data_IF_635869359729
#
_entry.id   IF_635869359729
#
_cell.length_a   1.000
_cell.length_b   1.000
_cell.length_c   1.000
_cell.angle_alpha   90.00
_cell.angle_beta   90.00
_cell.angle_gamma   90.00
#
_symmetry.space_group_name_H-M   'P 1'
#
loop_
_entity.id
_entity.type
_entity.pdbx_description
1 polymer ?
#
# COMPACT_ATOMS: atom_id res chain seq x y z
N UNK A 1 7.42 -3.50 2.05
CA UNK A 1 7.51 -2.46 0.77
C UNK A 1 8.37 -1.18 0.20
N UNK A 2 9.25 -1.35 -0.40
CA UNK A 2 10.41 -0.49 -1.04
C UNK A 2 10.45 0.85 -0.71
N UNK A 3 9.40 1.52 -1.01
CA UNK A 3 8.73 2.70 -0.94
C UNK A 3 8.37 3.27 0.47
N UNK A 4 7.97 2.30 1.44
CA UNK A 4 7.88 2.83 2.83
C UNK A 4 8.97 2.79 3.68
N UNK A 5 9.76 1.89 3.13
CA UNK A 5 11.49 1.50 3.43
C UNK A 5 12.26 3.12 3.48
N UNK A 6 12.14 3.37 2.30
CA UNK A 6 12.80 4.32 1.65
C UNK A 6 12.29 5.54 2.25
N UNK A 7 10.77 5.87 2.64
CA UNK A 7 10.15 7.33 3.55
C UNK A 7 10.69 7.25 4.74
N UNK A 8 10.34 5.85 5.27
CA UNK A 8 11.40 5.92 6.64
C UNK A 8 12.44 6.29 7.23
N UNK A 9 13.69 5.73 5.99
CA UNK A 9 14.72 6.25 6.26
C UNK A 9 15.46 7.49 5.76
N UNK A 10 14.37 7.98 4.42
CA UNK A 10 14.67 9.58 4.57
C UNK A 10 14.14 10.56 5.88
N UNK A 11 13.05 10.23 6.34
CA UNK A 11 12.49 11.33 7.39
C UNK A 11 13.68 11.48 8.57
N UNK A 12 14.08 10.05 8.92
CA UNK A 12 14.80 9.26 10.34
C UNK A 12 16.17 10.32 9.53
N UNK A 13 16.60 10.46 8.22
CA UNK A 13 18.05 11.19 8.14
C UNK A 13 19.14 10.21 8.08
N UNK A 14 18.65 9.32 7.82
CA UNK A 14 19.72 7.83 7.60
C UNK A 14 20.02 7.58 6.20
N UNK A 15 19.49 8.55 5.08
CA UNK A 15 19.42 8.42 3.70
C UNK A 15 20.09 9.97 3.24
N UNK A 16 21.60 9.40 2.66
CA UNK A 16 22.70 10.52 2.05
C UNK A 16 21.82 11.42 1.19
N UNK A 17 21.78 12.36 0.66
CA UNK A 17 21.49 13.26 -0.52
C UNK A 17 19.79 13.46 -0.38
N UNK A 18 19.01 13.05 0.73
CA UNK A 18 17.50 13.55 0.90
C UNK A 18 17.22 14.45 1.89
N UNK A 19 18.92 15.47 2.57
CA UNK A 19 18.74 15.80 3.52
C UNK A 19 17.32 17.58 3.22
N UNK A 20 17.73 17.80 2.38
CA UNK A 20 16.65 18.86 1.42
C UNK A 20 15.30 18.86 1.25
N UNK A 21 15.09 17.39 1.23
CA UNK A 21 13.35 17.07 1.32
C UNK A 21 12.65 16.87 2.72
N UNK A 22 13.83 16.36 3.42
CA UNK A 22 13.67 15.90 5.04
C UNK A 22 13.47 17.24 5.66
N UNK A 23 14.18 18.30 5.34
CA UNK A 23 13.93 19.64 5.70
C UNK A 23 12.98 20.23 5.44
N UNK A 24 12.48 19.82 4.06
CA UNK A 24 11.26 20.43 3.43
C UNK A 24 9.91 19.69 4.40
N UNK A 25 9.70 18.75 4.51
CA UNK A 25 8.50 18.15 5.08
C UNK A 25 8.42 18.18 6.54
N UNK A 26 9.71 18.68 7.46
CA UNK A 26 9.62 18.95 8.91
C UNK A 26 9.43 20.75 8.86
N UNK A 27 9.34 21.53 7.54
CA UNK A 27 9.36 23.18 8.02
C UNK A 27 8.89 23.69 8.85
N UNK A 28 7.03 23.00 8.27
CA UNK A 28 5.67 23.41 9.13
C UNK A 28 6.06 23.13 10.68
N UNK A 29 5.37 21.64 10.74
CA UNK A 29 5.66 21.21 11.73
C UNK A 29 5.62 19.94 11.87
N UNK A 30 7.15 19.74 12.17
CA UNK A 30 8.08 18.43 12.19
C UNK A 30 6.87 17.03 12.84
N UNK A 31 6.10 17.19 13.92
CA UNK A 31 5.14 16.01 14.51
C UNK A 31 4.17 15.64 13.09
N UNK A 32 3.86 16.70 12.69
CA UNK A 32 2.45 16.08 11.74
C UNK A 32 3.45 15.71 10.29
N UNK A 33 4.51 16.20 9.78
CA UNK A 33 5.36 15.52 8.88
C UNK A 33 6.27 13.80 9.06
N UNK A 34 6.30 13.62 10.91
CA UNK A 34 6.03 12.18 10.93
C UNK A 34 5.16 11.68 10.92
N UNK A 35 3.96 11.95 11.57
CA UNK A 35 3.01 11.65 11.58
C UNK A 35 1.95 10.96 10.05
N UNK A 36 2.47 11.95 9.57
CA UNK A 36 2.11 11.83 8.29
C UNK A 36 2.84 10.76 6.80
N UNK A 37 4.02 10.87 7.17
CA UNK A 37 5.32 9.57 6.40
C UNK A 37 4.94 8.45 7.28
N UNK A 38 4.65 8.56 8.83
CA UNK A 38 4.78 7.27 9.02
C UNK A 38 3.05 6.23 8.50
N UNK A 39 2.30 7.11 9.06
CA UNK A 39 0.72 6.93 8.61
C UNK A 39 0.99 6.42 7.54
N UNK A 40 1.11 6.81 6.18
CA UNK A 40 0.96 6.63 5.10
C UNK A 40 1.89 5.23 4.95
N UNK A 41 3.18 5.14 5.58
CA UNK A 41 3.59 3.61 5.95
C UNK A 41 2.94 2.55 6.00
N UNK A 42 2.35 3.24 7.49
CA UNK A 42 1.70 1.51 8.07
C UNK A 42 0.63 1.25 7.26
N UNK A 43 -0.54 2.33 6.35
CA UNK A 43 -1.66 2.24 5.42
C UNK A 43 -0.98 1.36 4.15
N UNK A 44 0.35 2.16 4.15
CA UNK A 44 0.57 0.72 2.69
C UNK A 44 1.29 -0.95 3.21
N UNK A 45 1.98 -1.00 4.58
CA UNK A 45 2.68 -2.08 5.11
C UNK A 45 0.90 -2.76 5.50
N UNK A 46 -0.06 -2.10 6.09
CA UNK A 46 -1.34 -3.05 6.02
C UNK A 46 -2.15 -3.06 4.90
N UNK A 47 -2.21 -2.41 4.11
CA UNK A 47 -2.43 -3.33 2.78
C UNK A 47 -1.61 -4.38 2.27
N UNK A 48 -0.45 -4.28 2.14
CA UNK A 48 0.38 -5.43 1.42
C UNK A 48 0.05 -6.52 2.53
N UNK A 49 0.25 -6.54 4.15
CA UNK A 49 0.03 -7.28 4.78
C UNK A 49 -1.20 -8.38 4.32
N UNK A 50 -2.38 -7.64 4.25
CA UNK A 50 -3.85 -7.88 3.45
C UNK A 50 -3.38 -8.48 2.20
N UNK A 51 -3.21 -8.25 1.36
CA UNK A 51 -2.65 -9.14 0.00
C UNK A 51 -2.29 -10.01 0.17
N UNK A 52 -0.94 -10.40 1.42
CA UNK A 52 -0.51 -11.67 1.32
C UNK A 52 -1.62 -12.60 2.49
N UNK A 53 -2.63 -11.80 2.77
CA UNK A 53 -3.36 -12.87 4.06
C UNK A 53 -4.93 -13.29 2.69
N UNK A 54 -4.43 -12.42 1.63
CA UNK A 54 -5.39 -13.09 0.47
C UNK A 54 -5.08 -14.16 0.24
N UNK A 55 -3.48 -14.16 -0.62
CA UNK A 55 -2.78 -15.03 -0.95
C UNK A 55 -2.67 -16.80 -0.23
N UNK A 56 -2.77 -16.34 1.51
CA UNK A 56 -1.92 -17.62 2.16
C UNK A 56 -3.17 -17.82 2.57
N UNK A 57 -3.57 -19.05 3.52
CA UNK A 57 -4.80 -19.54 4.01
C UNK A 57 -5.09 -18.92 5.59
N UNK A 58 -4.31 -18.10 6.07
CA UNK A 58 -3.72 -17.54 7.22
C UNK A 58 -5.29 -16.23 7.19
N UNK A 59 -5.69 -16.18 5.94
CA UNK A 59 -7.07 -15.47 5.77
C UNK A 59 -8.13 -15.50 6.13
N UNK A 60 -8.36 -16.65 6.40
CA UNK A 60 -9.32 -17.94 6.81
C UNK A 60 -9.02 -18.07 8.26
N UNK A 61 -7.93 -17.97 8.92
CA UNK A 61 -7.49 -18.38 10.19
C UNK A 61 -7.12 -17.47 10.78
N UNK A 62 -7.58 -16.88 11.56
CA UNK A 62 -6.75 -15.73 12.53
C UNK A 62 -7.11 -15.75 13.87
N UNK A 63 -6.05 -15.90 14.47
CA UNK A 63 -5.53 -16.53 15.81
C UNK A 63 -6.37 -18.20 16.28
N UNK A 64 -6.22 -18.80 14.99
CA UNK A 64 -6.67 -19.90 15.20
C UNK A 64 -8.41 -20.32 15.01
N UNK A 65 -9.14 -19.44 14.55
CA UNK A 65 -10.83 -19.44 14.13
C UNK A 65 -10.59 -18.89 12.72
N UNK A 66 -11.69 -19.26 12.22
CA UNK A 66 -12.11 -19.01 11.12
C UNK A 66 -12.65 -17.73 10.93
N UNK A 67 -11.89 -17.05 10.31
CA UNK A 67 -12.79 -15.64 9.96
C UNK A 67 -13.79 -15.49 8.85
N UNK A 68 -14.86 -14.89 8.68
CA UNK A 68 -15.89 -14.88 8.02
C UNK A 68 -15.22 -14.20 6.76
N UNK A 69 -15.86 -15.11 5.18
CA UNK A 69 -15.06 -13.96 4.20
C UNK A 69 -15.51 -12.70 3.70
N UNK A 70 -16.66 -12.71 4.36
CA UNK A 70 -17.02 -10.56 4.04
C UNK A 70 -16.42 -9.87 4.41
N UNK A 71 -15.99 -9.53 5.66
CA UNK A 71 -14.98 -8.84 6.61
C UNK A 71 -13.34 -8.76 5.32
N UNK A 72 -13.12 -10.41 5.16
CA UNK A 72 -11.92 -10.20 4.51
C UNK A 72 -12.04 -9.57 3.41
N UNK A 73 -12.92 -9.44 2.35
CA UNK A 73 -13.28 -8.76 0.95
C UNK A 73 -13.61 -7.45 1.41
N UNK A 74 -14.23 -7.10 2.18
CA UNK A 74 -13.88 -5.62 2.53
C UNK A 74 -13.24 -4.73 3.22
N UNK A 75 -12.73 -5.74 3.79
CA UNK A 75 -11.03 -4.86 4.25
C UNK A 75 -10.02 -4.77 2.94
N UNK A 76 -9.95 -5.51 1.91
CA UNK A 76 -9.19 -6.09 0.63
C UNK A 76 -9.39 -4.91 -0.36
N UNK A 77 -10.83 -4.91 -0.66
CA UNK A 77 -11.33 -4.02 -1.63
C UNK A 77 -11.32 -2.44 -0.77
N UNK A 78 -11.41 -2.05 0.59
CA UNK A 78 -10.88 -1.06 1.04
C UNK A 78 -9.74 -0.48 0.59
N UNK A 79 -8.77 -1.80 1.28
CA UNK A 79 -7.25 -1.09 0.81
C UNK A 79 -6.70 -1.19 0.13
N UNK A 80 -6.87 -2.24 -1.02
CA UNK A 80 -6.58 -2.03 -2.91
C UNK A 80 -7.13 -0.43 -3.22
N UNK A 81 -8.32 -0.58 -2.93
CA UNK A 81 -9.36 1.33 -3.58
C UNK A 81 -7.96 2.36 -2.75
N UNK A 82 -7.83 2.19 -1.38
CA UNK A 82 -7.06 3.54 -0.41
C UNK A 82 -6.30 3.66 -1.26
N UNK A 83 -4.74 2.37 -1.78
CA UNK A 83 -3.89 2.39 -2.00
C UNK A 83 -3.99 2.98 -4.09
N UNK A 84 -4.76 2.50 -4.45
CA UNK A 84 -5.18 3.05 -5.72
C UNK A 84 -4.81 4.51 -5.63
N UNK A 85 -5.90 4.44 -5.02
CA UNK A 85 -6.53 6.22 -4.88
C UNK A 85 -5.19 7.13 -4.42
N UNK A 86 -4.20 6.67 -3.17
CA UNK A 86 -3.46 7.82 -3.00
C UNK A 86 -1.95 7.49 -3.83
N UNK A 87 -1.59 6.28 -4.47
CA UNK A 87 -0.39 6.08 -4.54
C UNK A 87 -0.32 5.84 -6.19
N UNK A 88 -1.42 5.85 -6.85
CA UNK A 88 -1.52 5.72 -8.08
C UNK A 88 -2.48 6.85 -8.84
N UNK A 89 -3.68 7.38 -8.28
CA UNK A 89 -4.38 8.39 -8.93
C UNK A 89 -4.25 9.65 -8.19
N UNK A 90 -3.51 9.97 -7.44
CA UNK A 90 -3.32 11.65 -6.48
C UNK A 90 -2.03 11.77 -6.77
N UNK A 91 -1.02 10.78 -6.59
CA UNK A 91 0.66 10.55 -6.73
C UNK A 91 0.66 10.85 -8.28
N UNK A 92 0.12 10.02 -9.35
CA UNK A 92 0.14 10.60 -10.51
C UNK A 92 -0.02 11.81 -10.73
N UNK A 93 -1.01 12.19 -10.54
CA UNK A 93 -2.15 13.36 -11.02
C UNK A 93 -1.36 15.06 -10.67
N UNK A 94 -0.36 14.84 -9.23
CA UNK A 94 0.54 15.42 -8.58
C UNK A 94 1.94 15.59 -9.34
N UNK A 95 2.06 14.58 -9.86
CA UNK A 95 3.36 14.26 -11.01
C UNK A 95 2.95 15.11 -12.30
N UNK A 96 2.01 14.75 -12.84
CA UNK A 96 1.60 15.18 -13.77
C UNK A 96 0.81 16.91 -13.84
N UNK A 97 0.89 17.36 -12.81
CA UNK A 97 0.32 18.96 -12.36
C UNK A 97 1.77 19.39 -11.74
N UNK A 98 3.39 18.93 -12.17
CA UNK A 98 4.34 19.51 -11.79
C UNK A 98 4.73 19.05 -10.48
N UNK A 99 3.99 18.66 -9.59
CA UNK A 99 4.01 18.41 -8.22
C UNK A 99 4.73 17.28 -7.78
N UNK A 100 6.06 17.17 -7.59
CA UNK A 100 6.74 16.14 -7.19
C UNK A 100 6.52 15.54 -6.13
N UNK A 101 6.81 13.89 -5.66
CA UNK A 101 6.92 13.71 -4.50
C UNK A 101 8.14 14.00 -3.67
N UNK A 102 9.22 14.48 -4.41
CA UNK A 102 10.26 14.99 -3.67
C UNK A 102 10.02 16.45 -3.65
N UNK A 103 9.20 17.02 -4.33
CA UNK A 103 9.20 18.92 -4.11
C UNK A 103 10.19 19.62 -4.98
N UNK A 104 10.94 18.51 -5.80
CA UNK A 104 12.73 19.07 -6.25
C UNK A 104 13.57 18.87 -5.65
N UNK A 105 13.55 18.47 -4.29
CA UNK A 105 14.11 18.53 -3.63
C UNK A 105 15.25 17.27 -3.52
N UNK A 106 15.10 16.37 -4.68
CA UNK A 106 15.84 15.19 -4.47
C UNK A 106 16.52 14.99 -5.71
N UNK A 107 17.71 15.01 -6.79
CA UNK A 107 18.62 14.53 -7.19
C UNK A 107 19.17 13.51 -7.56
N UNK A 108 19.52 13.14 -8.58
CA UNK A 108 20.36 12.36 -9.18
C UNK A 108 20.73 10.81 -9.00
N UNK A 109 20.90 10.43 -8.17
CA UNK A 109 21.24 8.78 -7.65
C UNK A 109 20.29 8.60 -6.80
N UNK A 110 19.82 9.03 -5.28
CA UNK A 110 18.78 9.10 -5.16
C UNK A 110 17.40 9.19 -5.21
N UNK A 111 17.52 10.51 -5.99
CA UNK A 111 16.15 10.56 -7.12
C UNK A 111 15.68 9.26 -7.71
N UNK A 112 16.76 8.85 -8.38
CA UNK A 112 16.74 7.34 -9.22
C UNK A 112 16.40 6.26 -8.18
N UNK A 113 16.79 6.18 -7.12
CA UNK A 113 16.47 4.96 -5.96
C UNK A 113 14.98 5.36 -5.61
N UNK A 114 14.40 6.07 -5.38
CA UNK A 114 12.95 6.67 -5.37
C UNK A 114 11.91 6.24 -5.78
N UNK A 115 12.63 6.91 -7.31
CA UNK A 115 11.71 6.21 -8.32
C UNK A 115 11.47 4.42 -8.60
N UNK A 116 12.42 4.16 -8.01
CA UNK A 116 12.96 2.08 -8.37
C UNK A 116 11.96 1.85 -7.06
N UNK A 117 12.04 2.47 -5.61
CA UNK A 117 11.12 2.19 -4.45
C UNK A 117 9.14 2.34 -4.74
N UNK A 118 9.14 3.21 -5.66
CA UNK A 118 8.30 3.66 -5.90
C UNK A 118 7.34 3.12 -6.89
N UNK A 119 8.04 2.44 -7.92
CA UNK A 119 7.25 1.76 -9.10
C UNK A 119 6.34 0.51 -8.38
N UNK A 120 7.04 -0.39 -7.68
CA UNK A 120 6.03 -1.62 -6.47
C UNK A 120 4.61 -0.92 -6.84
N UNK A 121 4.89 0.49 -6.43
CA UNK A 121 3.54 0.87 -5.34
C UNK A 121 2.35 0.86 -6.06
N UNK A 122 2.71 1.50 -7.16
CA UNK A 122 1.70 2.13 -8.74
C UNK A 122 0.75 0.41 -8.82
N UNK A 123 1.66 -0.33 -8.93
CA UNK A 123 1.46 -2.00 -9.49
C UNK A 123 0.49 -2.85 -8.40
N UNK A 124 0.86 -2.08 -7.59
CA UNK A 124 0.17 -2.79 -5.77
C UNK A 124 -1.42 -2.38 -6.04
N UNK A 125 -1.73 -1.40 -5.63
CA UNK A 125 -3.57 -1.51 -5.66
C UNK A 125 -4.19 -2.38 -6.47
N UNK A 126 -3.50 -1.97 -7.71
CA UNK A 126 -4.50 -3.21 -8.72
C UNK A 126 -4.17 -4.79 -8.58
N UNK A 127 -3.17 -5.22 -8.47
CA UNK A 127 -2.90 -6.22 -7.72
C UNK A 127 -3.70 -6.88 -6.68
N UNK A 128 -3.84 -6.42 -5.52
CA UNK A 128 -4.66 -6.29 -4.24
C UNK A 128 -5.77 -6.61 -4.68
N UNK A 129 -6.45 -5.80 -5.24
CA UNK A 129 -7.87 -5.76 -6.45
C UNK A 129 -7.89 -7.02 -7.31
N UNK A 130 -7.14 -7.43 -7.76
CA UNK A 130 -7.19 -8.79 -8.30
C UNK A 130 -7.12 -9.40 -7.26
N UNK A 131 -6.37 -10.08 -6.34
CA UNK A 131 -6.48 -10.90 -5.40
C UNK A 131 -7.59 -10.88 -4.57
N UNK A 132 -8.20 -10.28 -4.25
CA UNK A 132 -9.79 -10.16 -3.83
C UNK A 132 -10.36 -10.95 -4.52
N UNK A 133 -10.41 -10.37 -5.96
CA UNK A 133 -11.52 -10.59 -6.78
C UNK A 133 -11.50 -11.91 -7.06
N UNK A 134 -10.55 -12.61 -6.88
CA UNK A 134 -9.96 -14.14 -7.06
C UNK A 134 -9.91 -14.69 -6.05
N UNK A 135 -9.97 -14.59 -4.88
CA UNK A 135 -10.44 -14.81 -3.50
C UNK A 135 -11.89 -14.85 -3.29
N UNK A 136 -12.61 -14.17 -3.87
CA UNK A 136 -13.85 -13.54 -4.20
C UNK A 136 -14.80 -15.13 -5.34
N UNK A 137 -13.87 -14.95 -6.06
CA UNK A 137 -14.40 -15.76 -7.49
C UNK A 137 -14.34 -17.81 -6.55
N UNK A 138 -13.25 -18.04 -6.00
CA UNK A 138 -13.35 -19.30 -4.99
C UNK A 138 -14.59 -19.80 -4.14
N UNK A 139 -14.46 -18.53 -3.38
CA UNK A 139 -15.68 -18.50 -2.26
C UNK A 139 -16.69 -19.38 -3.02
N UNK A 140 -17.61 -18.85 -4.06
CA UNK A 140 -18.50 -19.18 -5.07
C UNK A 140 -18.68 -20.22 -5.53
N UNK A 141 -17.47 -20.71 -5.85
CA UNK A 141 -17.34 -22.18 -6.60
C UNK A 141 -17.53 -23.39 -5.19
N UNK A 142 -17.24 -23.32 -4.70
CA UNK A 142 -17.59 -23.91 -3.39
C UNK A 142 -18.84 -23.92 -2.85
N UNK A 143 -19.44 -22.51 -2.58
CA UNK A 143 -20.91 -22.59 -2.48
C UNK A 143 -21.62 -23.22 -3.22
N UNK A 144 -21.96 -23.22 -5.27
CA UNK A 144 -22.23 -23.84 -6.05
C UNK A 144 -22.33 -25.43 -5.79
N UNK A 145 -21.23 -25.86 -5.24
CA UNK A 145 -20.98 -27.03 -5.11
C UNK A 145 -21.54 -27.45 -3.72
N UNK A 146 -21.97 -26.73 -2.85
CA UNK A 146 -22.60 -27.74 -1.44
C UNK A 146 -23.62 -27.50 -1.87
N UNK A 147 -24.52 -26.75 -2.32
CA UNK A 147 -26.02 -26.40 -3.03
C UNK A 147 -26.06 -27.48 -3.61
N UNK A 148 -25.24 -27.93 -4.59
CA UNK A 148 -25.85 -29.20 -5.97
C UNK A 148 -25.74 -30.43 -5.00
N UNK A 149 -25.21 -30.42 -4.18
CA UNK A 149 -24.58 -31.63 -3.13
C UNK A 149 -25.95 -32.39 -2.39
N UNK A 150 -26.57 -30.91 -1.87
CA UNK A 150 -27.86 -30.96 -0.83
C UNK A 150 -29.58 -31.44 -1.31
N UNK A 151 -29.26 -31.44 -2.73
CA UNK A 151 -30.57 -31.47 -3.95
C UNK A 151 -30.44 -32.58 -4.35
#
# INVERSE_FOLDING_TARGET
MPSAVWRVLMIVGLMPGTEALREFELADDAVVGYIYVFGLSIVQLGAAFLTVGLVRPWGQVFLGRRVPRGPVIVAGVLGGLAVTWLFTISMVSQVLTGHRPDAGHVSGLPLAVMVACYLPIVFWGPLELAATYAFWRRGRTVDLSGAQSRA
#
